data_IF_210987468034
#
_entry.id   IF_210987468034
#
_cell.length_a   1.000
_cell.length_b   1.000
_cell.length_c   1.000
_cell.angle_alpha   90.00
_cell.angle_beta   90.00
_cell.angle_gamma   90.00
#
_symmetry.space_group_name_H-M   'P 1'
#
loop_
_entity.id
_entity.type
_entity.pdbx_description
1 polymer ?
#
# COMPACT_ATOMS: atom_id res chain seq x y z
N UNK A 1 6.12 -25.96 5.87
CA UNK A 1 5.58 -25.94 4.72
C UNK A 1 4.17 -25.64 5.38
N UNK A 2 3.32 -24.47 4.49
CA UNK A 2 2.29 -24.27 5.62
C UNK A 2 0.84 -25.20 5.33
N UNK A 3 0.08 -25.63 6.42
CA UNK A 3 -0.90 -26.51 6.05
C UNK A 3 -2.11 -25.86 6.80
N UNK A 4 -3.38 -26.26 6.65
CA UNK A 4 -4.26 -26.05 6.72
C UNK A 4 -4.83 -25.92 8.58
N UNK A 5 -3.65 -26.89 9.01
CA UNK A 5 -4.26 -27.11 10.71
C UNK A 5 -3.61 -25.58 10.83
N UNK A 6 -1.96 -25.34 10.30
CA UNK A 6 -1.75 -24.27 10.73
C UNK A 6 -2.60 -22.95 11.06
N UNK A 7 -3.22 -22.59 9.98
CA UNK A 7 -4.10 -21.82 9.37
C UNK A 7 -5.74 -22.08 10.21
N UNK A 8 -6.05 -23.18 10.37
CA UNK A 8 -7.11 -23.06 11.46
C UNK A 8 -6.62 -23.00 12.55
N UNK A 9 -5.81 -23.44 13.36
CA UNK A 9 -5.32 -22.49 14.63
C UNK A 9 -4.64 -21.21 14.73
N UNK A 10 -4.58 -20.36 13.70
CA UNK A 10 -3.94 -19.11 13.61
C UNK A 10 -5.55 -18.46 13.61
N UNK A 11 -6.56 -18.92 13.05
CA UNK A 11 -7.95 -18.13 13.04
C UNK A 11 -8.74 -19.29 14.18
N UNK A 12 -8.63 -19.49 15.06
CA UNK A 12 -8.72 -20.16 16.20
C UNK A 12 -8.60 -19.68 17.40
N UNK A 13 -7.22 -18.77 17.39
CA UNK A 13 -6.37 -17.99 18.31
C UNK A 13 -7.29 -16.92 18.41
N UNK A 14 -7.63 -16.16 17.18
CA UNK A 14 -7.90 -15.03 16.72
C UNK A 14 -9.16 -14.95 16.55
N UNK A 15 -9.91 -15.04 16.42
CA UNK A 15 -11.87 -15.50 16.62
C UNK A 15 -11.91 -13.59 16.17
N UNK A 16 -12.11 -13.21 16.98
CA UNK A 16 -12.57 -11.78 17.24
C UNK A 16 -11.38 -11.30 15.85
N UNK A 17 -10.58 -11.08 15.93
CA UNK A 17 -10.32 -10.02 15.01
C UNK A 17 -10.51 -10.64 13.36
N UNK A 18 -10.51 -12.05 13.37
CA UNK A 18 -11.06 -12.89 11.89
C UNK A 18 -12.73 -12.02 11.79
N UNK A 19 -13.46 -11.90 13.53
CA UNK A 19 -14.79 -11.26 12.56
C UNK A 19 -14.47 -9.89 12.37
N UNK A 20 -14.00 -9.08 12.71
CA UNK A 20 -13.49 -7.85 12.80
C UNK A 20 -13.80 -6.98 11.20
N UNK A 21 -14.68 -5.69 12.12
CA UNK A 21 -15.36 -5.02 10.27
C UNK A 21 -14.19 -3.65 10.53
N UNK A 22 -13.98 -3.30 8.75
CA UNK A 22 -13.36 -1.97 8.95
C UNK A 22 -14.12 -0.94 8.95
N UNK A 23 -13.74 0.24 8.79
CA UNK A 23 -14.18 1.74 8.33
C UNK A 23 -14.62 1.44 6.67
N UNK A 24 -15.61 2.32 6.00
CA UNK A 24 -15.69 2.14 5.27
C UNK A 24 -15.73 3.32 4.32
N UNK A 25 -15.74 3.86 3.58
CA UNK A 25 -15.61 5.79 2.91
C UNK A 25 -15.80 5.42 1.53
N UNK A 26 -16.22 6.97 0.99
CA UNK A 26 -15.50 7.08 -0.35
C UNK A 26 -14.51 7.99 -0.56
N UNK A 27 -13.87 7.67 -1.50
CA UNK A 27 -12.48 8.56 -1.58
C UNK A 27 -12.96 9.24 -3.05
N UNK A 28 -12.71 10.33 -3.50
CA UNK A 28 -13.89 11.19 -4.73
C UNK A 28 -14.59 10.79 -4.67
N UNK A 29 -15.18 10.78 -5.75
CA UNK A 29 -16.63 10.09 -5.99
C UNK A 29 -17.15 8.77 -6.01
N UNK A 30 -15.84 7.87 -5.88
CA UNK A 30 -16.12 6.14 -5.36
C UNK A 30 -16.17 5.76 -4.17
N UNK A 31 -16.94 5.09 -3.66
CA UNK A 31 -17.39 4.43 -2.54
C UNK A 31 -16.64 3.39 -2.31
N UNK A 32 -15.80 2.82 -1.43
CA UNK A 32 -15.51 1.86 -1.17
C UNK A 32 -15.93 1.07 0.29
N UNK A 33 -16.15 -0.45 -0.25
CA UNK A 33 -16.87 -1.25 0.45
C UNK A 33 -16.37 -2.53 1.14
N UNK A 34 -15.31 -2.01 1.71
CA UNK A 34 -14.07 -2.90 2.12
C UNK A 34 -14.50 -4.46 2.73
N UNK A 35 -15.35 -4.42 3.70
CA UNK A 35 -16.11 -5.52 4.13
C UNK A 35 -16.55 -6.58 3.31
N UNK A 36 -16.86 -6.21 2.00
CA UNK A 36 -17.15 -7.06 0.83
C UNK A 36 -16.35 -7.55 -0.26
N UNK A 37 -15.93 -6.13 -0.63
CA UNK A 37 -15.42 -6.12 -2.22
C UNK A 37 -13.80 -5.88 -1.82
N UNK A 38 -13.24 -6.37 -1.80
CA UNK A 38 -11.21 -5.75 -1.86
C UNK A 38 -11.06 -5.32 -2.95
N UNK A 39 -10.38 -3.17 -2.81
CA UNK A 39 -10.10 -2.81 -3.57
C UNK A 39 -8.78 -3.46 -4.17
N UNK A 40 -8.47 -2.23 -5.68
CA UNK A 40 -7.32 -2.95 -6.37
C UNK A 40 -6.12 -0.88 -6.33
N UNK A 41 -5.15 -0.98 -6.20
CA UNK A 41 -4.34 0.22 -6.00
C UNK A 41 -3.35 0.11 -7.51
N UNK A 42 -3.40 0.34 -8.56
CA UNK A 42 -2.60 0.59 -9.53
C UNK A 42 -1.22 0.97 -9.64
N UNK A 43 -0.34 0.77 -9.29
CA UNK A 43 1.27 1.65 -9.53
C UNK A 43 1.78 1.89 -10.86
N UNK A 44 2.16 2.80 -11.04
CA UNK A 44 2.28 4.28 -11.64
C UNK A 44 3.94 4.95 -11.36
N UNK A 45 5.30 4.42 -11.42
CA UNK A 45 6.39 5.10 -11.09
C UNK A 45 6.98 6.15 -12.04
N UNK A 46 7.25 7.22 -11.48
CA UNK A 46 7.57 8.46 -12.06
C UNK A 46 9.62 8.26 -12.33
N UNK A 47 10.01 7.06 -11.28
CA UNK A 47 11.56 7.58 -10.79
C UNK A 47 11.77 5.97 -12.18
N UNK A 48 13.38 6.68 -12.34
CA UNK A 48 14.17 5.52 -13.69
C UNK A 48 14.42 4.08 -12.41
N UNK A 49 14.71 4.75 -11.10
CA UNK A 49 15.37 3.22 -10.47
C UNK A 49 14.62 2.43 -9.69
N UNK A 50 13.59 2.67 -10.21
CA UNK A 50 12.16 1.37 -9.98
C UNK A 50 12.75 0.02 -9.66
N UNK A 51 12.45 -0.69 -9.27
CA UNK A 51 12.57 -2.13 -9.19
C UNK A 51 11.91 -2.78 -10.74
N UNK A 52 10.43 -2.47 -10.76
CA UNK A 52 9.97 -3.27 -11.56
C UNK A 52 9.80 -2.23 -13.03
N UNK A 53 10.13 -2.27 -13.42
CA UNK A 53 11.04 -1.61 -15.13
C UNK A 53 9.81 -1.67 -15.82
N UNK A 54 8.90 -2.05 -15.88
CA UNK A 54 7.64 -2.19 -16.47
C UNK A 54 6.45 -0.99 -16.07
N UNK A 55 6.68 -0.61 -14.47
CA UNK A 55 5.69 0.17 -14.57
C UNK A 55 6.15 1.65 -14.68
N UNK A 56 8.03 1.77 -15.33
CA UNK A 56 8.50 3.40 -15.20
C UNK A 56 7.72 4.16 -16.40
N UNK A 57 7.50 5.35 -15.99
CA UNK A 57 6.84 6.14 -16.75
C UNK A 57 7.94 7.27 -16.79
N UNK A 58 8.42 7.81 -17.61
CA UNK A 58 9.86 8.94 -17.90
C UNK A 58 9.10 10.10 -18.32
N UNK A 59 7.59 10.00 -18.79
CA UNK A 59 7.12 11.14 -19.49
C UNK A 59 5.59 11.40 -18.69
N UNK A 60 5.25 12.94 -18.52
CA UNK A 60 3.70 12.83 -17.93
C UNK A 60 3.11 11.90 -19.24
N UNK A 61 2.69 12.30 -20.17
CA UNK A 61 2.23 11.70 -21.12
C UNK A 61 2.12 10.22 -21.12
N UNK A 62 2.94 9.84 -20.86
CA UNK A 62 3.47 7.63 -20.57
C UNK A 62 2.58 7.67 -19.76
N UNK A 63 2.52 8.33 -18.25
CA UNK A 63 2.31 8.11 -17.15
C UNK A 63 0.73 8.14 -17.08
N UNK A 64 0.08 9.31 -17.77
CA UNK A 64 -0.93 9.19 -17.71
C UNK A 64 -1.87 8.41 -18.60
N UNK A 65 -1.09 7.67 -19.81
CA UNK A 65 -1.71 6.81 -20.35
C UNK A 65 -1.73 5.47 -19.93
N UNK A 66 -0.66 4.79 -19.26
CA UNK A 66 -0.54 3.92 -18.44
C UNK A 66 -1.39 3.95 -17.53
N UNK A 67 -1.71 4.90 -16.76
CA UNK A 67 -2.93 5.24 -15.94
C UNK A 67 -4.22 5.41 -15.60
N UNK A 68 -4.20 5.34 -17.17
CA UNK A 68 -5.66 5.06 -17.13
C UNK A 68 -5.89 3.84 -18.33
N UNK A 69 -5.06 3.14 -18.45
CA UNK A 69 -4.86 1.43 -18.63
C UNK A 69 -5.53 0.91 -17.34
N UNK A 70 -4.48 1.21 -16.39
CA UNK A 70 -4.76 0.29 -14.87
C UNK A 70 -6.31 0.49 -14.61
N UNK A 71 -6.53 1.90 -14.62
CA UNK A 71 -7.96 2.12 -13.94
C UNK A 71 -9.32 1.53 -14.98
N UNK A 72 -8.62 1.35 -16.67
CA UNK A 72 -9.53 0.23 -17.22
C UNK A 72 -9.79 -1.23 -17.30
N UNK A 73 -8.23 -1.46 -16.72
CA UNK A 73 -8.27 -2.56 -16.77
C UNK A 73 -8.49 -3.38 -14.90
N UNK A 74 -9.25 -2.18 -14.21
CA UNK A 74 -9.98 -2.52 -13.05
C UNK A 74 -9.03 -1.95 -11.71
N UNK A 75 -8.30 -1.34 -11.85
CA UNK A 75 -7.53 -0.47 -10.39
C UNK A 75 -8.59 0.38 -10.32
N UNK A 76 -8.47 0.43 -8.79
CA UNK A 76 -10.16 1.50 -8.47
C UNK A 76 -9.01 2.80 -7.81
N UNK A 77 -7.63 2.44 -7.87
CA UNK A 77 -6.76 3.77 -7.32
C UNK A 77 -6.06 3.94 -8.16
N UNK A 78 -5.07 5.16 -8.64
CA UNK A 78 -3.60 5.05 -9.14
C UNK A 78 -2.64 5.52 -8.47
N UNK A 79 -1.70 4.77 -7.81
CA UNK A 79 -0.42 5.32 -7.31
C UNK A 79 0.82 5.91 -7.58
N UNK A 80 1.36 7.04 -7.91
CA UNK A 80 2.38 7.63 -7.96
C UNK A 80 3.15 8.05 -7.10
N UNK A 81 4.46 7.39 -7.68
CA UNK A 81 5.62 7.51 -6.60
C UNK A 81 6.68 8.08 -7.60
N UNK A 82 7.39 9.07 -7.04
CA UNK A 82 8.50 9.90 -8.13
C UNK A 82 9.83 9.49 -7.27
N UNK A 83 10.47 8.86 -6.32
CA UNK A 83 11.32 8.61 -5.69
C UNK A 83 11.34 6.91 -5.45
N UNK A 84 12.10 6.44 -5.79
CA UNK A 84 12.52 4.58 -5.61
C UNK A 84 12.45 4.63 -4.05
N UNK A 85 12.01 3.66 -3.68
CA UNK A 85 12.06 3.31 -2.01
C UNK A 85 13.54 2.72 -1.77
N UNK A 86 14.44 2.22 -2.79
CA UNK A 86 15.43 1.62 -2.77
C UNK A 86 16.89 2.26 -2.15
N UNK A 87 16.92 1.79 -0.85
CA UNK A 87 18.49 2.27 -0.26
C UNK A 87 19.01 3.27 -1.05
N UNK A 88 19.74 2.40 -2.03
CA UNK A 88 20.95 3.13 -2.85
C UNK A 88 20.63 3.82 -4.44
N UNK A 89 18.92 3.66 -4.43
CA UNK A 89 18.38 4.62 -5.93
C UNK A 89 19.04 6.20 -5.26
N UNK A 90 19.22 7.23 -6.14
CA UNK A 90 19.18 8.21 -5.89
C UNK A 90 18.36 9.02 -5.60
N UNK A 91 18.48 10.41 -4.53
CA UNK A 91 17.58 10.96 -3.95
C UNK A 91 17.16 12.16 -4.71
N UNK A 92 15.47 12.12 -4.53
CA UNK A 92 14.77 13.22 -6.38
C UNK A 92 14.23 14.11 -5.02
N UNK A 93 14.73 15.52 -4.87
CA UNK A 93 14.22 16.37 -4.57
C UNK A 93 12.80 16.71 -4.44
N UNK A 94 12.62 17.71 -3.71
CA UNK A 94 10.80 18.07 -3.95
C UNK A 94 10.68 18.65 -4.85
N UNK A 95 11.16 19.80 -5.07
CA UNK A 95 11.00 20.31 -6.99
C UNK A 95 10.59 19.18 -7.61
N UNK A 96 11.85 18.43 -7.94
CA UNK A 96 11.85 17.26 -9.27
C UNK A 96 10.55 16.24 -9.03
N UNK A 97 10.38 15.71 -7.80
CA UNK A 97 9.46 15.02 -7.49
C UNK A 97 7.95 15.78 -7.66
N UNK A 98 7.76 16.92 -7.57
CA UNK A 98 6.59 17.88 -7.45
C UNK A 98 6.90 18.02 -8.89
N UNK A 99 7.40 18.52 -9.94
CA UNK A 99 7.40 19.04 -11.41
C UNK A 99 6.67 17.68 -12.01
N UNK A 100 7.17 16.08 -11.51
CA UNK A 100 7.04 14.89 -12.41
C UNK A 100 5.34 14.67 -11.88
N UNK A 101 5.23 14.77 -11.10
CA UNK A 101 3.51 14.66 -10.17
C UNK A 101 2.57 15.15 -10.48
N UNK A 102 2.57 16.67 -10.86
CA UNK A 102 1.54 17.02 -10.46
C UNK A 102 1.08 16.93 -12.12
N UNK A 103 1.41 17.80 -13.14
CA UNK A 103 0.81 17.28 -14.01
C UNK A 103 -0.11 15.68 -14.34
N UNK A 104 0.91 15.17 -14.35
CA UNK A 104 0.00 13.65 -13.66
C UNK A 104 -1.71 13.57 -13.01
N UNK A 105 -1.22 13.57 -11.77
CA UNK A 105 -2.26 13.76 -10.93
C UNK A 105 -3.38 14.98 -11.38
N UNK A 106 -2.87 16.00 -12.43
CA UNK A 106 -4.39 17.03 -12.64
C UNK A 106 -4.79 16.27 -14.05
N UNK A 107 -4.50 15.60 -14.46
CA UNK A 107 -4.67 15.22 -15.59
C UNK A 107 -5.70 13.71 -15.53
N UNK A 108 -5.12 12.88 -14.42
CA UNK A 108 -6.27 12.02 -14.04
C UNK A 108 -7.29 12.40 -12.84
N UNK A 109 -7.43 13.68 -12.46
CA UNK A 109 -8.46 14.30 -11.44
C UNK A 109 -9.45 14.67 -12.39
N UNK A 110 -9.07 15.34 -13.37
CA UNK A 110 -9.73 15.69 -14.72
C UNK A 110 -10.81 14.59 -15.63
N UNK A 111 -9.81 13.29 -15.50
CA UNK A 111 -10.25 12.03 -16.00
C UNK A 111 -11.45 11.33 -14.54
N UNK A 112 -11.64 12.05 -13.73
CA UNK A 112 -12.47 11.38 -11.90
C UNK A 112 -11.57 9.77 -12.01
N UNK A 113 -10.47 9.78 -12.04
CA UNK A 113 -9.67 8.68 -11.42
C UNK A 113 -8.79 9.01 -10.27
N UNK A 114 -9.44 8.22 -9.06
CA UNK A 114 -8.70 8.49 -7.60
C UNK A 114 -7.05 8.66 -7.90
N UNK A 115 -6.41 9.55 -7.06
CA UNK A 115 -4.92 9.25 -7.23
C UNK A 115 -4.35 9.25 -5.74
N UNK A 116 -3.57 8.52 -5.91
CA UNK A 116 -2.85 8.03 -4.83
C UNK A 116 -1.03 8.82 -4.99
N UNK A 117 -0.79 9.76 -3.99
CA UNK A 117 0.79 9.95 -4.07
C UNK A 117 1.72 9.53 -2.90
N UNK A 118 2.72 8.63 -3.57
CA UNK A 118 3.59 7.99 -2.72
C UNK A 118 4.60 9.29 -2.15
N UNK A 119 4.34 9.55 -1.08
CA UNK A 119 5.87 10.37 -0.24
C UNK A 119 5.64 10.17 1.41
N UNK A 120 7.07 10.89 1.71
CA UNK A 120 6.94 11.54 2.87
C UNK A 120 7.80 12.80 3.47
N UNK A 121 7.46 13.50 2.21
CA UNK A 121 7.55 15.06 2.02
C UNK A 121 6.40 15.59 2.17
N UNK A 122 6.96 16.24 3.25
CA UNK A 122 5.35 17.76 3.66
C UNK A 122 5.48 18.23 2.15
N UNK A 123 6.11 18.84 1.37
CA UNK A 123 6.58 19.81 0.44
C UNK A 123 5.52 19.38 -0.73
N UNK A 124 6.21 17.98 -1.41
CA UNK A 124 5.14 16.91 -2.06
C UNK A 124 4.05 16.69 -1.91
N UNK A 125 3.67 16.71 -0.84
CA UNK A 125 2.31 16.08 -0.20
C UNK A 125 1.23 17.56 -0.17
N UNK A 126 1.80 18.58 -0.13
CA UNK A 126 0.88 19.57 0.61
C UNK A 126 0.54 19.81 -1.80
N UNK A 127 1.65 19.84 -2.51
CA UNK A 127 1.40 20.06 -3.48
C UNK A 127 0.68 19.46 -4.29
N UNK A 128 0.76 17.82 -4.03
CA UNK A 128 -0.11 16.90 -4.41
C UNK A 128 -1.61 17.03 -4.13
N UNK A 129 -1.94 17.11 -3.01
CA UNK A 129 -2.99 17.20 -2.47
C UNK A 129 -4.08 18.56 -3.05
N UNK A 130 -3.00 19.93 -3.34
CA UNK A 130 -3.72 21.07 -3.94
C UNK A 130 -4.23 20.56 -5.65
N UNK A 131 -3.33 19.93 -6.11
CA UNK A 131 -3.43 19.54 -6.89
C UNK A 131 -4.27 18.15 -7.46
N UNK A 132 -4.95 17.76 -6.21
CA UNK A 132 -6.22 17.12 -6.32
C UNK A 132 -5.95 15.66 -6.18
N UNK A 133 -4.68 15.37 -5.51
CA UNK A 133 -4.85 13.92 -5.07
C UNK A 133 -5.54 13.60 -3.96
N UNK A 134 -5.98 12.40 -4.24
CA UNK A 134 -7.29 12.07 -3.09
C UNK A 134 -6.51 10.96 -2.19
N UNK A 135 -5.71 10.38 -2.33
CA UNK A 135 -4.79 9.82 -1.19
C UNK A 135 -3.32 10.03 -0.69
N UNK A 136 -3.00 10.44 0.06
CA UNK A 136 -1.57 10.10 0.57
C UNK A 136 -1.16 9.05 0.79
N UNK A 137 -0.39 7.91 0.47
CA UNK A 137 0.48 6.63 0.30
C UNK A 137 2.08 7.46 1.69
N UNK A 138 1.52 7.66 2.84
CA UNK A 138 2.64 8.42 3.32
C UNK A 138 3.73 6.99 4.10
N UNK A 139 4.72 7.11 3.39
CA UNK A 139 5.72 6.59 3.43
C UNK A 139 6.93 6.79 4.44
N UNK A 140 6.51 7.51 5.95
CA UNK A 140 7.27 8.12 6.66
C UNK A 140 6.84 8.83 8.13
N UNK A 141 7.27 9.08 9.03
CA UNK A 141 6.85 9.57 10.41
C UNK A 141 7.28 10.81 10.45
N UNK A 142 8.05 11.11 10.34
CA UNK A 142 8.72 12.34 10.72
C UNK A 142 8.02 13.33 10.77
N UNK A 143 7.39 14.20 10.17
CA UNK A 143 6.49 15.18 10.02
C UNK A 143 4.90 15.11 9.98
N UNK A 144 4.23 13.41 10.82
CA UNK A 144 2.85 13.52 10.62
C UNK A 144 2.03 14.03 10.64
N UNK A 145 1.72 14.71 12.11
CA UNK A 145 1.18 16.05 12.63
C UNK A 145 0.69 16.85 11.29
N UNK A 146 1.63 17.74 10.86
CA UNK A 146 1.11 18.64 10.03
C UNK A 146 1.18 18.09 8.52
N UNK A 147 1.47 16.85 8.00
CA UNK A 147 0.83 15.90 7.02
C UNK A 147 -0.62 15.84 7.12
N UNK A 148 -0.72 15.32 8.56
CA UNK A 148 -2.21 15.08 8.33
C UNK A 148 -3.61 16.09 8.66
N UNK A 149 -3.17 17.72 8.93
CA UNK A 149 -3.60 18.20 8.96
C UNK A 149 -4.13 18.98 7.64
N UNK A 150 -2.82 18.47 6.84
CA UNK A 150 -2.89 18.91 5.11
C UNK A 150 -3.92 17.90 4.71
N UNK A 151 -3.91 16.47 4.94
CA UNK A 151 -4.54 15.55 4.53
C UNK A 151 -6.18 15.60 4.84
N UNK A 152 -6.38 16.41 5.85
CA UNK A 152 -7.58 16.28 6.77
C UNK A 152 -8.67 17.79 5.92
N UNK A 153 -7.73 18.80 5.62
CA UNK A 153 -7.85 20.08 4.88
C UNK A 153 -8.64 20.06 3.59
N UNK A 154 -8.50 18.79 2.66
CA UNK A 154 -8.30 18.27 1.51
C UNK A 154 -9.50 16.94 1.35
N UNK A 155 -9.93 16.81 2.61
CA UNK A 155 -11.13 15.40 2.97
C UNK A 155 -9.96 14.18 2.52
N UNK A 156 -8.87 14.24 1.87
CA UNK A 156 -8.10 13.24 1.08
C UNK A 156 -8.15 11.69 2.24
N UNK A 157 -7.95 10.81 1.63
CA UNK A 157 -7.56 9.37 2.57
C UNK A 157 -5.87 9.50 3.08
N UNK A 158 -5.47 8.70 3.90
CA UNK A 158 -4.15 8.90 4.21
C UNK A 158 -4.17 6.93 4.26
N UNK A 159 -3.08 6.41 3.82
CA UNK A 159 -2.08 5.19 3.48
C UNK A 159 -1.25 5.40 4.93
N UNK A 160 -1.30 4.93 6.09
CA UNK A 160 -0.38 4.96 6.91
C UNK A 160 0.75 3.66 6.96
N UNK A 161 1.59 3.58 6.44
CA UNK A 161 2.57 3.31 6.36
C UNK A 161 3.55 2.38 7.42
N UNK A 162 3.40 1.28 7.90
CA UNK A 162 4.67 0.89 9.04
C UNK A 162 6.10 0.97 8.49
N UNK A 163 6.64 2.03 9.57
CA UNK A 163 8.27 2.06 9.50
C UNK A 163 8.85 2.23 10.79
N UNK A 164 9.98 1.31 11.06
CA UNK A 164 10.89 1.42 11.82
C UNK A 164 12.20 2.08 11.66
N UNK A 165 11.75 3.35 11.55
CA UNK A 165 12.92 4.43 11.30
C UNK A 165 12.12 6.15 10.59
N UNK A 166 12.67 6.71 10.18
CA UNK A 166 11.69 7.72 10.22
C UNK A 166 11.35 8.08 8.77
N UNK A 167 11.52 7.49 7.75
CA UNK A 167 10.94 7.09 6.69
C UNK A 167 11.25 5.62 5.87
N UNK A 168 10.89 5.62 5.12
CA UNK A 168 11.61 4.13 3.81
C UNK A 168 12.73 4.04 3.66
N UNK A 169 13.34 5.01 3.43
CA UNK A 169 14.84 5.14 2.95
C UNK A 169 16.03 5.40 4.31
N UNK A 170 15.40 5.65 5.57
CA UNK A 170 15.85 5.71 6.47
C UNK A 170 15.77 4.10 7.77
N UNK A 171 15.19 3.28 7.23
CA UNK A 171 15.37 1.77 8.38
C UNK A 171 16.41 1.42 8.38
N UNK A 172 16.28 0.98 9.84
CA UNK A 172 17.43 -0.23 10.26
C UNK A 172 16.61 -1.76 10.25
N UNK A 173 17.25 -2.42 11.22
CA UNK A 173 17.26 -4.14 11.16
C UNK A 173 15.47 -3.85 12.04
N UNK A 174 14.52 -5.05 11.25
CA UNK A 174 13.54 -5.38 11.25
C UNK A 174 13.65 -6.08 13.06
N UNK A 175 12.79 -6.16 13.73
CA UNK A 175 12.84 -7.58 15.10
C UNK A 175 12.07 -8.73 14.24
N UNK A 176 12.68 -9.52 13.95
CA UNK A 176 12.12 -10.79 13.71
C UNK A 176 12.18 -12.39 14.18
N UNK A 177 12.60 -11.57 16.30
CA UNK A 177 12.31 -12.67 17.27
C UNK A 177 10.85 -13.07 17.47
N UNK A 178 9.91 -12.32 17.30
CA UNK A 178 8.73 -12.15 18.02
C UNK A 178 7.74 -12.08 17.13
N UNK A 179 6.00 -12.21 17.29
CA UNK A 179 5.41 -11.57 16.50
C UNK A 179 5.10 -9.93 16.57
N UNK A 180 5.44 -9.96 14.69
CA UNK A 180 5.03 -8.84 14.40
C UNK A 180 4.19 -8.00 14.69
N UNK A 181 2.85 -8.27 14.95
CA UNK A 181 1.46 -7.81 14.81
C UNK A 181 1.13 -6.87 15.95
N UNK A 182 1.40 -7.21 17.63
CA UNK A 182 1.66 -6.06 18.57
C UNK A 182 2.53 -5.07 18.49
N UNK A 183 3.61 -5.02 17.71
CA UNK A 183 4.62 -3.88 17.85
C UNK A 183 4.06 -2.82 16.40
N UNK A 184 3.43 -3.87 15.37
CA UNK A 184 2.89 -2.73 14.51
C UNK A 184 1.27 -2.23 14.90
N UNK A 185 0.66 -3.02 15.71
CA UNK A 185 -0.75 -2.42 16.44
C UNK A 185 -0.27 -1.33 17.24
N UNK A 186 0.52 -1.17 17.91
CA UNK A 186 1.41 -0.01 19.24
C UNK A 186 1.71 1.06 17.82
N UNK A 187 2.00 0.81 16.90
CA UNK A 187 2.14 1.97 16.13
C UNK A 187 1.35 2.28 15.43
N UNK A 188 0.52 1.97 15.04
CA UNK A 188 -0.57 1.88 14.56
C UNK A 188 -1.62 2.92 15.16
N UNK A 189 -1.80 2.16 16.46
CA UNK A 189 -2.51 2.96 17.54
C UNK A 189 -2.33 4.40 17.82
N UNK A 190 -1.09 4.58 18.22
CA UNK A 190 -0.50 5.96 17.92
C UNK A 190 -0.48 6.86 17.07
N UNK A 191 -0.43 6.10 15.40
CA UNK A 191 -0.77 7.10 14.14
C UNK A 191 -2.15 7.56 13.86
N UNK A 192 -2.78 6.27 14.35
CA UNK A 192 -4.38 7.09 14.17
C UNK A 192 -5.06 7.90 14.51
N UNK A 193 -4.61 7.77 16.70
CA UNK A 193 -5.06 8.67 17.38
C UNK A 193 -4.22 9.89 17.09
N UNK A 194 -3.31 10.14 16.65
CA UNK A 194 -2.72 11.32 15.47
C UNK A 194 -3.29 11.55 14.85
N UNK A 195 -3.59 11.06 13.53
CA UNK A 195 -4.31 11.12 12.46
C UNK A 195 -5.72 11.83 12.55
N UNK A 196 -6.13 11.30 13.70
CA UNK A 196 -7.70 11.84 14.28
C UNK A 196 -7.78 13.08 15.09
N UNK A 197 -7.22 13.18 15.88
CA UNK A 197 -6.58 14.37 16.51
C UNK A 197 -6.70 15.51 15.44
N UNK A 198 -6.16 15.42 14.35
CA UNK A 198 -5.88 16.43 13.33
C UNK A 198 -7.48 16.37 12.47
N UNK A 199 -8.10 15.73 12.59
CA UNK A 199 -9.67 15.76 11.69
C UNK A 199 -9.36 14.78 10.61
N UNK A 200 -7.99 13.82 10.44
CA UNK A 200 -8.64 12.70 9.27
C UNK A 200 -9.70 11.89 9.31
N UNK A 201 -10.35 11.48 8.91
CA UNK A 201 -11.54 10.28 8.61
C UNK A 201 -11.28 9.41 7.80
N UNK A 202 -10.24 8.85 7.01
CA UNK A 202 -10.33 7.93 5.97
C UNK A 202 -8.85 7.86 6.11
N UNK A 203 -8.36 6.63 6.54
CA UNK A 203 -7.17 5.91 6.89
C UNK A 203 -7.46 4.69 6.32
N UNK A 204 -6.38 3.83 6.07
CA UNK A 204 -5.99 2.84 5.37
C UNK A 204 -4.21 2.66 6.09
N UNK A 205 -4.24 1.02 6.79
CA UNK A 205 -2.94 0.60 7.50
C UNK A 205 -2.12 -0.05 6.63
N UNK A 206 -1.22 0.42 6.32
CA UNK A 206 -0.13 -0.76 5.89
C UNK A 206 0.92 -1.02 6.18
N UNK A 207 1.32 -2.25 6.56
CA UNK A 207 2.39 -3.04 7.49
C UNK A 207 3.78 -2.93 6.59
N UNK A 208 3.75 -2.20 5.56
CA UNK A 208 5.57 -1.74 5.04
C UNK A 208 6.06 -2.82 4.13
N UNK A 209 5.57 -4.23 3.73
CA UNK A 209 6.11 -5.35 3.44
C UNK A 209 6.46 -4.50 2.11
N UNK A 210 6.73 -3.83 1.81
CA UNK A 210 7.51 -3.49 0.41
C UNK A 210 8.84 -2.55 1.09
N UNK A 211 9.28 -2.24 1.85
CA UNK A 211 10.30 -2.03 2.29
C UNK A 211 11.70 -3.00 2.60
N UNK A 212 12.72 -2.37 2.26
CA UNK A 212 13.71 -2.98 2.54
C UNK A 212 14.74 -2.87 3.74
N UNK A 213 14.63 -3.66 4.81
CA UNK A 213 15.12 -3.37 5.89
C UNK A 213 16.77 -4.18 6.18
N UNK A 214 17.69 -3.60 6.53
CA UNK A 214 19.05 -4.10 6.72
C UNK A 214 19.21 -5.70 6.79
N UNK A 215 18.07 -6.34 7.43
CA UNK A 215 18.45 -7.72 7.83
C UNK A 215 17.47 -8.51 7.33
N UNK A 216 16.56 -7.73 6.29
CA UNK A 216 15.89 -8.42 5.49
C UNK A 216 16.58 -8.66 3.62
N UNK A 217 17.91 -8.52 4.00
CA UNK A 217 18.63 -8.81 2.69
C UNK A 217 18.49 -9.74 2.08
N UNK A 218 18.39 -11.05 2.74
CA UNK A 218 18.12 -12.45 2.29
C UNK A 218 16.99 -13.31 2.44
N UNK A 219 16.93 -13.21 0.63
CA UNK A 219 15.38 -13.47 0.18
C UNK A 219 14.66 -14.43 1.28
N UNK A 220 14.92 -15.33 1.91
CA UNK A 220 14.29 -16.52 2.29
C UNK A 220 13.93 -15.99 3.61
N UNK A 221 14.20 -15.13 4.29
CA UNK A 221 14.41 -14.98 5.68
C UNK A 221 12.99 -13.30 5.31
N UNK A 222 13.30 -12.71 4.20
CA UNK A 222 12.46 -11.61 3.59
C UNK A 222 10.55 -11.98 3.54
N UNK A 223 10.85 -13.22 2.41
CA UNK A 223 9.57 -14.18 2.44
C UNK A 223 8.75 -14.16 2.98
N UNK A 224 9.73 -15.34 3.98
CA UNK A 224 9.21 -16.00 4.89
C UNK A 224 8.51 -14.86 5.72
N UNK A 225 9.02 -13.54 6.32
CA UNK A 225 8.62 -12.54 6.52
C UNK A 225 7.20 -11.77 6.48
N UNK A 226 6.90 -11.91 5.10
CA UNK A 226 6.25 -11.42 4.55
C UNK A 226 4.97 -12.04 4.33
N UNK A 227 4.91 -13.42 3.86
CA UNK A 227 4.15 -14.34 4.47
C UNK A 227 3.42 -14.65 5.74
N UNK A 228 4.04 -14.31 6.67
CA UNK A 228 3.83 -14.47 7.95
C UNK A 228 3.21 -13.31 7.90
N UNK A 229 3.68 -11.77 7.70
CA UNK A 229 2.47 -10.64 8.04
C UNK A 229 1.29 -10.74 6.87
N UNK A 230 1.50 -11.03 6.02
CA UNK A 230 0.05 -11.22 5.02
C UNK A 230 -1.02 -12.28 5.83
N UNK A 231 -0.69 -13.43 6.47
CA UNK A 231 -1.52 -14.64 6.74
C UNK A 231 -1.70 -13.85 8.01
N UNK A 232 -1.50 -12.96 9.23
CA UNK A 232 -1.47 -12.35 10.19
C UNK A 232 -2.26 -10.88 9.97
N UNK A 233 -1.86 -10.16 8.99
CA UNK A 233 -2.97 -8.92 9.11
C UNK A 233 -4.53 -8.81 9.15
N UNK A 234 -4.99 -9.62 9.38
CA UNK A 234 -6.68 -9.56 9.61
C UNK A 234 -6.65 -9.19 10.98
N UNK A 235 -5.58 -8.92 11.84
CA UNK A 235 -5.64 -8.95 13.61
C UNK A 235 -5.60 -7.78 13.70
N UNK A 236 -4.86 -7.22 12.56
CA UNK A 236 -4.72 -5.33 12.78
C UNK A 236 -6.21 -4.94 12.39
N UNK A 237 -7.31 -5.61 11.49
CA UNK A 237 -8.47 -5.19 11.70
C UNK A 237 -9.60 -4.88 13.05
N UNK A 238 -9.12 -5.25 13.89
CA UNK A 238 -9.63 -4.56 15.23
C UNK A 238 -9.36 -3.13 15.81
N UNK A 239 -8.29 -2.85 14.89
CA UNK A 239 -7.91 -1.47 14.94
C UNK A 239 -9.52 -0.69 14.47
N UNK A 240 -10.44 -1.07 13.50
CA UNK A 240 -11.29 -0.36 12.85
C UNK A 240 -11.35 -0.19 11.61
N UNK A 241 -9.88 -0.37 11.15
CA UNK A 241 -9.36 0.08 9.70
C UNK A 241 -8.88 -0.63 8.66
N UNK A 242 -9.22 -0.28 7.40
CA UNK A 242 -8.52 -1.23 6.32
C UNK A 242 -7.18 -1.32 5.75
N UNK A 243 -6.79 -2.48 5.57
CA UNK A 243 -5.40 -3.07 5.90
C UNK A 243 -5.37 -2.57 3.91
N UNK A 244 -4.08 -1.61 3.72
CA UNK A 244 -3.20 -2.24 2.37
C UNK A 244 -2.14 -3.10 2.43
N UNK A 245 -1.99 -3.49 1.42
CA UNK A 245 -0.90 -4.11 0.85
C UNK A 245 -0.10 -3.54 -0.07
N UNK A 246 0.95 -3.46 -0.03
CA UNK A 246 2.02 -4.02 -1.45
C UNK A 246 2.60 -5.05 -1.31
N UNK A 247 2.46 -5.83 -3.30
CA UNK A 247 2.39 -6.77 -3.28
C UNK A 247 3.80 -7.37 -3.63
N UNK A 248 4.64 -8.51 -2.80
CA UNK A 248 6.30 -8.22 -3.57
C UNK A 248 6.31 -9.25 -4.81
N UNK A 249 7.60 -9.36 -5.21
CA UNK A 249 8.65 -9.91 -6.01
C UNK A 249 8.58 -11.14 -5.87
N UNK A 250 9.75 -11.05 -4.80
CA UNK A 250 10.46 -12.21 -4.81
C UNK A 250 11.49 -12.91 -6.14
N UNK A 251 11.87 -12.28 -6.05
CA UNK A 251 12.48 -12.12 -7.76
C UNK A 251 13.41 -13.31 -7.84
N UNK A 252 14.03 -13.71 -6.81
CA UNK A 252 14.82 -14.57 -6.47
C UNK A 252 14.10 -15.98 -6.35
N UNK A 253 13.36 -15.82 -6.40
CA UNK A 253 12.34 -17.51 -6.26
C UNK A 253 11.44 -17.46 -7.86
N UNK A 254 11.13 -16.47 -8.32
CA UNK A 254 10.13 -16.31 -9.34
C UNK A 254 10.78 -15.89 -10.54
N UNK A 255 12.46 -15.70 -10.41
CA UNK A 255 13.59 -15.12 -12.07
C UNK A 255 12.82 -14.82 -12.58
N UNK A 256 12.70 -15.30 -13.85
CA UNK A 256 11.88 -15.10 -15.01
C UNK A 256 10.45 -14.65 -15.35
N UNK A 257 9.75 -15.83 -14.01
CA UNK A 257 8.35 -15.53 -13.59
C UNK A 257 8.07 -14.64 -12.82
N UNK A 258 8.77 -13.63 -12.62
CA UNK A 258 8.79 -12.87 -12.02
C UNK A 258 6.96 -12.00 -11.45
N UNK A 259 6.44 -12.01 -13.02
CA UNK A 259 5.00 -11.63 -12.86
C UNK A 259 3.90 -12.26 -12.46
N UNK A 260 4.32 -13.28 -12.02
CA UNK A 260 3.56 -14.55 -11.07
C UNK A 260 3.44 -14.55 -9.44
N UNK A 261 4.69 -13.14 -8.83
CA UNK A 261 4.63 -13.48 -7.58
C UNK A 261 3.52 -12.60 -6.96
N UNK A 262 3.69 -11.60 -7.65
CA UNK A 262 2.51 -10.26 -6.70
C UNK A 262 1.01 -11.48 -7.32
N UNK A 263 0.49 -12.77 -8.11
CA UNK A 263 -0.43 -13.27 -7.79
C UNK A 263 -0.51 -14.03 -6.75
N UNK A 264 0.67 -15.06 -6.75
CA UNK A 264 0.92 -15.82 -5.65
C UNK A 264 0.92 -15.13 -3.56
N UNK A 265 1.60 -14.07 -3.82
CA UNK A 265 1.38 -13.08 -2.61
C UNK A 265 -0.22 -12.96 -2.73
N UNK A 266 -1.05 -11.94 -3.96
CA UNK A 266 -2.30 -11.56 -3.57
C UNK A 266 -3.40 -12.68 -2.28
N UNK A 267 -3.03 -14.34 -3.26
CA UNK A 267 -3.84 -15.21 -2.31
C UNK A 267 -3.64 -15.30 -0.83
N UNK A 268 -2.81 -15.04 -0.31
CA UNK A 268 -1.85 -14.90 0.83
C UNK A 268 -2.54 -13.93 1.66
N UNK A 269 -2.40 -12.58 0.63
CA UNK A 269 -2.94 -10.84 1.41
C UNK A 269 -4.60 -11.84 1.34
N UNK A 270 -5.19 -11.99 0.90
CA UNK A 270 -6.74 -12.35 0.53
C UNK A 270 -7.44 -12.80 1.41
N UNK A 271 -6.39 -14.10 2.12
CA UNK A 271 -6.61 -14.63 3.18
C UNK A 271 -6.40 -14.14 4.34
N UNK A 272 -5.27 -13.34 4.50
CA UNK A 272 -5.26 -12.36 5.96
C UNK A 272 -5.94 -11.50 5.40
N UNK A 273 -6.79 -11.09 5.37
CA UNK A 273 -8.01 -10.44 4.75
C UNK A 273 -7.82 -8.94 4.64
N UNK A 274 -6.21 -8.69 3.68
CA UNK A 274 -6.32 -7.25 2.82
C UNK A 274 -7.60 -6.74 2.56
N UNK A 275 -7.73 -5.64 2.22
CA UNK A 275 -8.59 -4.96 2.22
C UNK A 275 -8.57 -3.59 0.77
N UNK A 276 -7.44 -3.74 0.63
CA UNK A 276 -6.44 -2.75 -0.97
C UNK A 276 -5.36 -3.18 -1.09
N UNK A 277 -5.11 -3.92 -2.44
CA UNK A 277 -4.24 -4.39 -2.99
C UNK A 277 -3.67 -3.59 -4.01
N UNK A 278 -2.36 -3.33 -3.57
CA UNK A 278 -1.34 -2.30 -4.16
C UNK A 278 -0.06 -3.21 -5.02
N UNK A 279 -0.40 -3.23 -6.22
CA UNK A 279 0.34 -3.68 -7.19
C UNK A 279 0.55 -3.06 -8.75
N UNK A 280 1.35 -3.62 -9.08
CA UNK A 280 1.66 -3.34 -10.68
C UNK A 280 1.36 -3.77 -11.77
N UNK A 281 0.27 -5.68 -11.41
CA UNK A 281 0.02 -6.35 -11.97
C UNK A 281 -1.59 -6.41 -12.28
N UNK A 282 -2.06 -5.65 -12.19
CA UNK A 282 -3.78 -5.50 -11.86
C UNK A 282 -4.50 -6.27 -12.67
N UNK A 283 -4.57 -6.65 -13.89
CA UNK A 283 -5.20 -7.56 -14.79
C UNK A 283 -4.86 -8.91 -13.63
N UNK A 284 -4.12 -9.43 -13.16
CA UNK A 284 -3.87 -10.53 -12.82
C UNK A 284 -4.10 -10.90 -11.38
N UNK A 285 -4.10 -9.20 -10.54
CA UNK A 285 -4.71 -9.33 -9.16
C UNK A 285 -6.21 -9.26 -9.70
N UNK A 286 -6.62 -8.56 -10.22
CA UNK A 286 -8.06 -8.84 -10.94
C UNK A 286 -8.65 -10.64 -10.87
N UNK A 287 -8.20 -10.73 -11.69
CA UNK A 287 -8.16 -12.53 -12.51
C UNK A 287 -8.31 -13.32 -10.59
N UNK A 288 -7.15 -12.96 -10.21
CA UNK A 288 -7.02 -13.84 -8.31
C UNK A 288 -8.47 -13.32 -7.64
N UNK A 289 -8.57 -12.38 -7.54
CA UNK A 289 -9.53 -11.73 -6.62
C UNK A 289 -11.31 -12.26 -6.96
N UNK A 290 -11.10 -11.98 -8.14
CA UNK A 290 -12.75 -12.66 -9.08
C UNK A 290 -12.33 -14.03 -8.52
N UNK A 291 -11.60 -14.85 -9.12
CA UNK A 291 -11.85 -16.23 -8.97
C UNK A 291 -11.66 -16.77 -7.18
N UNK A 292 -11.17 -16.45 -6.39
CA UNK A 292 -10.93 -16.33 -5.24
C UNK A 292 -12.73 -15.83 -4.43
N UNK A 293 -13.43 -15.10 -5.48
CA UNK A 293 -14.96 -14.90 -4.60
C UNK A 293 -15.95 -15.82 -5.33
N UNK A 294 -15.93 -16.73 -6.35
CA UNK A 294 -16.71 -17.76 -6.76
C UNK A 294 -17.04 -18.71 -5.82
N UNK A 295 -15.83 -18.90 -4.73
CA UNK A 295 -16.17 -20.04 -3.53
C UNK A 295 -17.46 -19.58 -2.94
N UNK A 296 -16.92 -17.99 -2.52
CA UNK A 296 -18.42 -17.27 -1.73
C UNK A 296 -19.64 -17.66 -1.57
N UNK A 297 -19.77 -18.06 -3.22
CA UNK A 297 -21.37 -18.13 -3.63
C UNK A 297 -21.75 -19.61 -3.70
N UNK A 298 -21.26 -20.81 -2.99
CA UNK A 298 -21.40 -22.16 -2.46
C UNK A 298 -21.53 -22.22 -1.03
#
# INVERSE_FOLDING_TARGET
>A
MLTLEQLADLVGKHRAAAAARVAEFSIGAKKFNFNSHPAIMGVVNLSADSWYRESVCLSADSAVRRAKMLAAQGADIIDLGAESTLANAARVGDAAQTSRLLPVVRALRAAKIPVSVETYSPKVTRAALEAGASVLNLTGTAASRDVYKMVAAHDAAVIICFVQGRNVREVGDFDLSADAVPMMRDFFSRQIETAQRHGVKKILLDPGLGFYYRNLQDSAVRVRHQITVFLNSFRLRELGFPICHALPHAFEFFREEVRCAEPFFAVLAALGKTDLFRTHEVPRIRAVLETLQVIRHS
#
